data_IF_558266676660
#
_entry.id   IF_558266676660
#
_cell.length_a   1.000
_cell.length_b   1.000
_cell.length_c   1.000
_cell.angle_alpha   90.00
_cell.angle_beta   90.00
_cell.angle_gamma   90.00
#
_symmetry.space_group_name_H-M   'P 1'
#
loop_
_entity.id
_entity.type
_entity.pdbx_description
1 polymer ?
#
# COMPACT_ATOMS: atom_id res chain seq x y z
N UNK A 1 -19.53 -42.32 20.87
CA UNK A 1 -17.87 -41.93 21.39
C UNK A 1 -17.65 -40.83 20.88
N UNK A 2 -17.20 -39.80 21.91
CA UNK A 2 -17.30 -38.41 21.16
C UNK A 2 -15.59 -38.41 20.92
N UNK A 3 -15.32 -38.56 20.11
CA UNK A 3 -13.95 -38.52 19.50
C UNK A 3 -13.79 -37.25 19.20
N UNK A 4 -13.20 -36.18 20.69
CA UNK A 4 -12.73 -34.49 20.69
C UNK A 4 -11.43 -34.73 19.92
N UNK A 5 -11.34 -33.64 19.02
CA UNK A 5 -10.69 -33.31 18.16
C UNK A 5 -8.82 -33.31 19.04
N UNK A 6 -8.68 -33.27 20.16
CA UNK A 6 -7.73 -33.42 21.24
C UNK A 6 -7.25 -35.22 21.39
N UNK A 7 -7.90 -36.05 20.61
CA UNK A 7 -7.65 -36.92 20.23
C UNK A 7 -6.74 -37.31 19.34
N UNK A 8 -6.97 -36.85 18.60
CA UNK A 8 -5.65 -37.54 17.28
C UNK A 8 -4.45 -36.90 17.43
N UNK A 9 -3.67 -38.20 16.56
CA UNK A 9 -2.33 -37.77 16.48
C UNK A 9 -1.74 -36.50 15.91
N UNK A 10 -0.69 -36.20 16.48
CA UNK A 10 -0.17 -34.66 16.21
C UNK A 10 0.31 -34.39 14.95
N UNK A 11 0.92 -35.57 13.97
CA UNK A 11 0.70 -35.30 12.91
C UNK A 11 -0.47 -34.88 11.60
N UNK A 12 -1.71 -35.54 12.18
CA UNK A 12 -3.25 -35.34 11.51
C UNK A 12 -3.80 -34.06 11.98
N UNK A 13 -3.12 -33.62 13.27
CA UNK A 13 -3.57 -31.93 13.22
C UNK A 13 -2.49 -30.97 12.49
N UNK A 14 -1.53 -31.29 12.72
CA UNK A 14 -0.51 -30.85 12.05
C UNK A 14 -0.71 -30.28 10.75
N UNK A 15 -1.33 -31.07 9.91
CA UNK A 15 -1.95 -31.64 8.84
C UNK A 15 -3.24 -30.93 8.63
N UNK A 16 -3.78 -31.04 9.04
CA UNK A 16 -5.19 -30.14 9.46
C UNK A 16 -5.04 -29.24 9.33
N UNK A 17 -4.16 -28.15 10.83
CA UNK A 17 -4.15 -26.55 10.32
C UNK A 17 -3.01 -25.90 9.78
N UNK A 18 -1.97 -27.04 8.90
CA UNK A 18 -1.01 -26.40 7.70
C UNK A 18 -1.92 -26.11 6.66
N UNK A 19 -3.13 -26.91 6.86
CA UNK A 19 -4.09 -26.59 5.54
C UNK A 19 -5.38 -25.03 5.98
N UNK A 20 -5.20 -24.67 7.25
CA UNK A 20 -5.82 -23.48 7.37
C UNK A 20 -4.92 -22.35 7.02
N UNK A 21 -5.09 -20.95 7.49
CA UNK A 21 -4.84 -19.27 7.49
C UNK A 21 -3.79 -19.51 9.14
N UNK A 22 -2.44 -18.73 8.36
CA UNK A 22 -1.49 -18.31 9.87
C UNK A 22 -2.32 -17.76 11.14
N UNK A 23 -3.47 -17.18 10.68
CA UNK A 23 -4.44 -16.64 11.38
C UNK A 23 -4.80 -18.30 12.45
N UNK A 24 -5.28 -18.66 11.64
CA UNK A 24 -6.20 -19.51 12.65
C UNK A 24 -5.31 -20.56 12.96
N UNK A 25 -3.99 -20.95 12.50
CA UNK A 25 -2.75 -21.94 13.59
C UNK A 25 -3.02 -21.07 14.86
N UNK A 26 -2.38 -19.37 14.26
CA UNK A 26 -2.34 -18.93 15.57
C UNK A 26 -3.37 -18.98 17.05
N UNK A 27 -4.48 -18.49 16.51
CA UNK A 27 -5.67 -19.21 17.06
C UNK A 27 -5.99 -20.49 18.37
N UNK A 28 -5.45 -21.23 16.96
CA UNK A 28 -5.47 -22.83 17.63
C UNK A 28 -3.94 -23.14 18.95
N UNK A 29 -3.40 -22.48 18.56
CA UNK A 29 -2.33 -22.13 19.87
C UNK A 29 -2.52 -21.54 21.12
N UNK A 30 -3.59 -20.60 20.96
CA UNK A 30 -4.43 -20.16 21.97
C UNK A 30 -5.61 -21.27 22.98
N UNK A 31 -6.13 -21.80 21.53
CA UNK A 31 -7.22 -22.69 22.56
C UNK A 31 -6.61 -23.75 23.48
N UNK A 32 -5.14 -24.35 22.83
CA UNK A 32 -4.97 -25.62 24.33
C UNK A 32 -3.37 -25.24 23.86
N UNK A 33 -2.81 -25.94 25.20
CA UNK A 33 -1.07 -26.38 24.73
C UNK A 33 -0.70 -27.62 23.62
N UNK A 34 -1.73 -28.62 23.38
CA UNK A 34 -1.62 -29.57 22.88
C UNK A 34 -1.78 -28.91 21.10
N UNK A 35 -2.21 -28.25 20.76
CA UNK A 35 -1.99 -26.71 19.21
C UNK A 35 -1.25 -26.19 19.42
N UNK A 36 -0.59 -25.34 20.96
CA UNK A 36 0.44 -24.89 20.48
C UNK A 36 1.74 -25.59 20.68
N UNK A 37 2.05 -26.78 20.70
CA UNK A 37 3.03 -27.30 20.42
C UNK A 37 3.05 -28.12 19.19
N UNK A 38 2.11 -28.61 19.02
CA UNK A 38 1.76 -28.69 17.43
C UNK A 38 2.01 -27.70 16.33
N UNK A 39 1.33 -26.41 16.45
CA UNK A 39 1.93 -25.21 15.88
C UNK A 39 3.32 -24.66 15.90
N UNK A 40 4.36 -24.84 17.01
CA UNK A 40 5.80 -24.88 17.02
C UNK A 40 6.22 -25.85 16.11
N UNK A 41 6.04 -26.52 15.38
CA UNK A 41 6.70 -27.31 14.30
C UNK A 41 6.94 -26.58 13.15
N UNK A 42 8.06 -27.08 12.31
CA UNK A 42 8.49 -25.99 11.56
C UNK A 42 7.59 -26.74 10.17
N UNK A 43 7.60 -27.97 10.31
CA UNK A 43 6.43 -28.34 8.81
C UNK A 43 5.31 -27.82 8.27
N UNK A 44 4.81 -27.29 9.57
CA UNK A 44 3.50 -26.57 9.88
C UNK A 44 3.87 -25.10 9.02
N UNK A 45 4.71 -24.82 9.48
CA UNK A 45 4.83 -23.32 9.04
C UNK A 45 5.80 -23.28 7.54
N UNK A 46 6.22 -24.14 7.09
CA UNK A 46 6.63 -24.44 5.59
C UNK A 46 5.55 -24.33 4.81
N UNK A 47 4.25 -24.92 5.20
CA UNK A 47 3.52 -24.81 4.24
C UNK A 47 2.33 -23.36 4.34
N UNK A 48 2.48 -22.64 5.04
CA UNK A 48 2.30 -21.17 5.50
C UNK A 48 3.36 -20.22 4.45
N UNK A 49 4.87 -20.79 4.16
CA UNK A 49 5.78 -19.98 3.29
C UNK A 49 5.09 -20.13 1.37
N UNK A 50 5.66 -18.88 0.93
CA UNK A 50 5.44 -19.60 -0.41
C UNK A 50 6.11 -20.51 -0.68
N UNK A 51 6.07 -21.54 -1.35
CA UNK A 51 6.83 -22.95 -2.17
C UNK A 51 8.29 -22.12 -3.10
N UNK A 52 8.25 -21.18 -3.51
CA UNK A 52 9.23 -20.15 -4.09
C UNK A 52 10.22 -19.70 -3.06
N UNK A 53 9.96 -19.53 -1.74
CA UNK A 53 10.62 -18.47 -0.87
C UNK A 53 11.88 -18.88 -0.91
N UNK A 54 12.77 -19.72 -1.37
CA UNK A 54 13.96 -19.82 -1.21
C UNK A 54 14.55 -19.08 -2.64
N UNK A 55 13.98 -18.87 -3.57
CA UNK A 55 14.08 -18.45 -4.85
C UNK A 55 13.64 -16.80 -4.52
N UNK A 56 12.76 -16.37 -3.69
CA UNK A 56 12.83 -15.16 -3.28
C UNK A 56 13.99 -14.69 -2.11
N UNK A 57 14.44 -15.38 -1.21
CA UNK A 57 15.62 -14.90 -0.36
C UNK A 57 16.67 -14.93 -1.51
N UNK A 58 16.98 -15.46 -2.72
CA UNK A 58 18.17 -15.27 -3.32
C UNK A 58 18.26 -14.18 -4.21
N UNK A 59 16.99 -13.16 -4.23
CA UNK A 59 16.68 -12.13 -4.80
C UNK A 59 16.83 -11.20 -3.71
N UNK A 60 16.94 -11.27 -2.70
CA UNK A 60 17.19 -10.42 -1.14
C UNK A 60 18.44 -9.77 -1.59
N UNK A 61 18.65 -8.04 -1.32
CA UNK A 61 19.38 -7.16 -1.11
C UNK A 61 20.47 -8.10 0.06
N UNK A 62 20.17 -7.73 1.26
CA UNK A 62 20.92 -8.13 2.20
C UNK A 62 20.24 -9.71 3.21
N UNK A 63 20.94 -10.71 2.79
CA UNK A 63 20.83 -12.03 3.44
C UNK A 63 19.78 -11.99 4.64
N UNK A 64 18.40 -12.55 4.43
CA UNK A 64 17.81 -12.91 5.97
C UNK A 64 18.22 -14.67 6.54
N UNK A 65 18.46 -13.74 7.72
CA UNK A 65 19.14 -15.19 8.51
C UNK A 65 17.62 -15.38 9.36
N UNK A 66 17.86 -16.72 9.39
CA UNK A 66 16.49 -17.16 10.27
C UNK A 66 16.88 -18.76 10.59
N UNK A 67 15.94 -18.68 11.67
CA UNK A 67 16.69 -20.24 12.91
C UNK A 67 15.44 -21.36 12.28
N UNK A 68 14.00 -21.22 11.90
CA UNK A 68 12.94 -21.70 12.01
C UNK A 68 12.25 -20.89 10.82
N UNK A 69 11.50 -22.15 10.09
CA UNK A 69 10.45 -21.55 9.10
C UNK A 69 9.34 -20.25 9.59
N UNK A 70 8.98 -20.73 10.99
CA UNK A 70 8.04 -19.90 11.81
C UNK A 70 8.88 -18.62 12.12
N UNK A 71 10.37 -18.62 12.27
CA UNK A 71 10.79 -17.77 12.50
C UNK A 71 10.96 -16.36 11.15
N UNK A 72 11.23 -17.38 10.29
CA UNK A 72 11.64 -16.85 8.70
C UNK A 72 9.77 -16.16 8.36
N UNK A 73 8.90 -16.57 8.86
CA UNK A 73 7.51 -16.51 8.34
C UNK A 73 7.33 -15.05 9.48
N UNK A 74 7.40 -14.61 10.35
CA UNK A 74 7.32 -13.78 11.13
C UNK A 74 8.23 -12.63 10.94
N UNK A 75 9.13 -12.60 10.50
CA UNK A 75 10.24 -11.81 9.90
C UNK A 75 9.80 -11.10 8.28
N UNK A 76 9.40 -12.03 7.79
CA UNK A 76 8.63 -11.73 6.10
C UNK A 76 7.68 -11.07 6.11
N UNK A 77 6.78 -11.40 7.41
CA UNK A 77 5.03 -10.75 7.71
C UNK A 77 6.04 -9.29 8.49
N UNK A 78 6.16 -9.23 9.72
CA UNK A 78 6.88 -7.64 10.91
C UNK A 78 7.68 -6.97 9.35
N UNK A 79 8.65 -7.16 8.93
CA UNK A 79 9.34 -6.15 8.15
C UNK A 79 9.51 -6.94 6.51
N UNK A 80 9.20 -6.11 5.29
CA UNK A 80 9.25 -6.86 4.18
C UNK A 80 10.65 -6.32 4.05
N UNK A 81 11.59 -6.99 3.04
CA UNK A 81 12.72 -6.99 2.89
C UNK A 81 12.81 -6.37 1.46
N UNK A 82 14.04 -6.07 0.74
CA UNK A 82 14.72 -5.71 -0.38
C UNK A 82 14.74 -6.38 -1.29
N UNK A 83 14.12 -6.68 -2.50
CA UNK A 83 14.60 -7.43 -3.19
C UNK A 83 15.21 -6.80 -4.72
N UNK A 84 15.46 -7.78 -5.72
CA UNK A 84 16.07 -6.88 -7.15
C UNK A 84 16.71 -5.70 -6.92
N UNK A 85 17.91 -5.39 -6.21
CA UNK A 85 18.72 -4.89 -6.25
C UNK A 85 17.98 -3.51 -5.47
N UNK A 86 17.10 -4.08 -4.88
CA UNK A 86 16.34 -2.69 -3.77
C UNK A 86 15.51 -1.59 -4.97
N UNK A 87 15.15 -2.76 -6.07
CA UNK A 87 13.71 -1.90 -7.05
C UNK A 87 12.52 -2.38 -6.41
N UNK A 88 12.76 -3.22 -5.76
CA UNK A 88 10.97 -4.17 -5.34
C UNK A 88 11.47 -4.50 -3.45
N UNK A 89 10.67 -3.97 -3.04
CA UNK A 89 10.20 -4.79 -1.29
C UNK A 89 9.23 -6.44 -1.08
N UNK A 90 9.35 -7.07 -0.82
CA UNK A 90 8.36 -8.30 -0.23
C UNK A 90 8.19 -8.48 1.34
N UNK A 91 6.82 -8.92 1.64
CA UNK A 91 6.80 -9.59 2.56
C UNK A 91 5.67 -10.43 2.32
N UNK A 92 5.14 -11.02 3.65
CA UNK A 92 3.95 -11.75 3.77
C UNK A 92 2.84 -10.73 4.30
N UNK A 93 1.35 -11.11 3.94
CA UNK A 93 0.45 -10.58 5.02
C UNK A 93 0.05 -11.63 6.00
N UNK A 94 0.36 -11.26 7.23
CA UNK A 94 0.42 -11.32 8.14
C UNK A 94 -1.03 -12.79 8.27
N UNK A 95 -2.28 -12.53 8.14
CA UNK A 95 -3.36 -13.47 8.56
C UNK A 95 -3.46 -14.31 7.55
N UNK A 96 -3.06 -14.52 5.86
CA UNK A 96 -3.06 -15.09 5.01
C UNK A 96 -1.60 -15.99 4.83
N UNK A 97 -0.92 -15.67 5.15
CA UNK A 97 0.39 -15.70 4.38
C UNK A 97 0.42 -15.19 2.81
N UNK A 98 -0.34 -14.39 2.02
CA UNK A 98 -0.30 -14.44 0.51
C UNK A 98 0.61 -13.51 0.70
N UNK A 99 1.65 -13.44 -0.46
CA UNK A 99 3.10 -12.47 -1.04
C UNK A 99 1.91 -10.90 -1.01
N UNK A 100 2.96 -10.34 -0.59
CA UNK A 100 2.99 -8.52 -0.42
C UNK A 100 4.07 -7.93 -1.38
N UNK A 101 3.84 -7.25 -2.07
CA UNK A 101 5.11 -6.47 -3.02
C UNK A 101 5.10 -4.98 -2.95
N UNK A 102 6.01 -4.59 -2.89
CA UNK A 102 6.11 -2.72 -3.44
C UNK A 102 6.73 -2.89 -4.18
N UNK A 103 6.50 -2.04 -5.12
CA UNK A 103 7.47 -1.19 -6.39
C UNK A 103 8.23 -0.08 -5.84
N UNK A 104 9.58 0.24 -5.87
CA UNK A 104 10.59 1.82 -6.09
C UNK A 104 9.54 2.31 -7.06
N UNK A 105 9.92 3.51 -6.78
CA UNK A 105 9.46 4.65 -7.41
C UNK A 105 10.54 4.67 -9.22
N UNK A 106 11.83 3.77 -8.84
CA UNK A 106 11.90 3.44 -10.12
C UNK A 106 11.93 2.75 -11.03
N UNK A 107 10.43 1.44 -11.07
CA UNK A 107 10.62 0.59 -11.98
C UNK A 107 9.11 1.54 -12.09
N UNK A 108 8.33 2.37 -11.47
CA UNK A 108 7.36 3.64 -11.67
C UNK A 108 7.48 3.93 -13.40
N UNK A 109 6.74 3.92 -14.13
CA UNK A 109 6.49 4.93 -15.59
C UNK A 109 5.69 6.34 -14.86
N UNK A 110 6.32 7.07 -15.04
CA UNK A 110 6.09 8.62 -14.29
C UNK A 110 5.61 9.60 -15.59
N UNK A 111 4.99 10.30 -16.00
CA UNK A 111 4.40 11.46 -16.97
C UNK A 111 5.89 12.21 -16.39
N UNK A 112 6.48 12.90 -17.52
CA UNK A 112 7.66 13.97 -17.39
C UNK A 112 8.53 13.33 -16.46
N UNK A 113 8.57 12.35 -16.01
CA UNK A 113 10.24 11.65 -15.56
C UNK A 113 11.28 11.78 -16.14
N UNK A 114 11.32 11.66 -17.54
CA UNK A 114 11.91 11.51 -18.70
C UNK A 114 12.63 12.80 -19.15
N UNK A 115 11.68 13.86 -18.74
CA UNK A 115 11.76 15.15 -19.07
C UNK A 115 13.13 15.92 -18.70
N UNK A 116 13.47 17.18 -18.94
CA UNK A 116 14.63 17.58 -18.10
C UNK A 116 14.06 17.84 -16.63
N UNK A 117 15.18 18.22 -16.03
CA UNK A 117 15.26 17.93 -14.28
C UNK A 117 14.41 18.27 -13.36
N UNK A 118 13.67 19.45 -14.39
CA UNK A 118 12.40 20.24 -13.17
C UNK A 118 11.28 19.68 -12.98
N UNK A 119 10.91 18.44 -13.49
CA UNK A 119 9.19 18.10 -13.05
C UNK A 119 9.39 16.80 -12.16
N UNK A 120 10.80 16.89 -12.12
CA UNK A 120 10.89 15.19 -11.37
C UNK A 120 12.21 15.04 -10.74
N UNK A 121 12.38 15.00 -9.49
CA UNK A 121 13.89 14.39 -8.96
C UNK A 121 14.16 13.07 -8.74
N UNK A 122 15.29 12.55 -8.29
CA UNK A 122 15.67 11.68 -7.41
C UNK A 122 16.72 12.34 -6.30
N UNK A 123 16.32 11.35 -4.85
CA UNK A 123 16.64 11.87 -3.81
C UNK A 123 16.58 10.82 -2.90
N UNK A 124 17.31 10.89 -1.84
CA UNK A 124 17.84 10.12 -0.68
C UNK A 124 16.62 10.37 -0.25
N UNK A 125 15.76 9.58 0.98
CA UNK A 125 14.95 10.35 2.25
C UNK A 125 14.84 8.97 3.33
N UNK A 126 15.39 9.49 4.17
CA UNK A 126 15.62 8.90 5.04
C UNK A 126 14.60 8.04 6.09
N UNK A 127 13.48 8.17 5.67
CA UNK A 127 11.73 7.47 6.04
C UNK A 127 11.57 6.80 5.44
N UNK A 128 12.08 6.53 4.14
CA UNK A 128 11.85 5.86 2.91
C UNK A 128 12.73 3.90 3.21
N UNK A 129 12.00 3.44 3.21
CA UNK A 129 12.87 1.73 3.46
C UNK A 129 13.75 1.30 1.47
N UNK A 130 13.55 2.06 0.51
CA UNK A 130 13.85 2.59 -0.84
C UNK A 130 15.42 3.37 -0.77
N UNK A 131 16.47 3.20 -1.23
CA UNK A 131 17.56 4.46 -1.35
C UNK A 131 17.11 5.49 -1.92
N UNK A 132 16.64 5.07 -3.12
CA UNK A 132 16.41 6.71 -3.63
C UNK A 132 14.69 6.79 -4.51
N UNK A 133 13.89 7.52 -4.28
CA UNK A 133 12.67 7.81 -4.41
C UNK A 133 11.93 9.14 -5.40
N UNK A 134 10.96 9.42 -6.31
CA UNK A 134 10.58 9.93 -7.34
C UNK A 134 9.94 11.75 -6.50
N UNK A 135 10.95 12.59 -6.42
CA UNK A 135 9.99 14.09 -6.14
C UNK A 135 9.30 14.44 -6.71
N UNK A 136 8.54 15.08 -6.89
CA UNK A 136 7.81 16.30 -8.21
C UNK A 136 8.19 17.73 -7.12
N UNK A 137 8.69 18.65 -8.09
CA UNK A 137 9.51 19.55 -7.83
C UNK A 137 8.86 20.70 -8.57
N UNK A 138 7.76 20.44 -9.25
CA UNK A 138 7.20 21.08 -10.16
C UNK A 138 5.91 20.99 -10.48
N UNK A 139 4.78 21.65 -10.38
CA UNK A 139 3.10 20.87 -10.36
C UNK A 139 3.13 20.93 -11.64
N UNK A 140 2.59 19.46 -12.02
CA UNK A 140 2.59 18.82 -13.34
C UNK A 140 1.42 17.97 -12.92
N UNK A 141 0.92 17.69 -14.30
CA UNK A 141 -0.39 16.11 -14.43
C UNK A 141 0.75 14.81 -13.62
N UNK A 142 0.08 14.45 -12.35
CA UNK A 142 0.25 13.05 -11.23
C UNK A 142 -0.42 12.32 -12.87
N UNK A 143 0.46 11.52 -13.09
CA UNK A 143 0.14 10.36 -14.29
C UNK A 143 0.92 9.29 -14.32
N UNK A 144 1.29 7.99 -13.12
CA UNK A 144 2.06 7.07 -12.59
C UNK A 144 1.24 5.80 -13.04
N UNK A 145 2.09 5.29 -13.73
CA UNK A 145 1.69 3.49 -14.13
C UNK A 145 2.85 2.40 -13.26
N UNK A 146 1.98 1.69 -12.46
CA UNK A 146 2.87 0.84 -12.26
C UNK A 146 2.77 -0.68 -12.61
N UNK A 147 3.44 -1.45 -12.82
CA UNK A 147 3.29 -3.13 -13.54
C UNK A 147 3.82 -3.86 -12.42
N UNK A 148 3.04 -5.35 -12.43
CA UNK A 148 3.89 -6.22 -11.53
C UNK A 148 3.27 -7.31 -12.34
N UNK A 149 3.88 -8.58 -12.67
CA UNK A 149 3.94 -9.58 -13.40
C UNK A 149 2.78 -10.74 -12.25
N UNK A 150 1.74 -10.88 -12.46
CA UNK A 150 0.06 -11.35 -11.93
C UNK A 150 1.30 -13.03 -11.25
N UNK A 151 1.82 -13.79 -11.87
CA UNK A 151 2.72 -15.06 -11.68
C UNK A 151 3.40 -14.72 -10.87
N UNK A 152 3.79 -13.73 -9.90
CA UNK A 152 4.12 -13.47 -8.71
C UNK A 152 4.09 -13.40 -7.90
N UNK A 153 2.52 -13.20 -7.73
CA UNK A 153 1.51 -12.97 -7.00
C UNK A 153 0.62 -14.44 -6.16
N UNK A 154 0.43 -14.63 -5.04
CA UNK A 154 -0.11 -15.74 -4.64
C UNK A 154 -1.43 -15.85 -5.12
N UNK A 155 -1.88 -17.15 -5.71
CA UNK A 155 -3.22 -17.53 -6.31
C UNK A 155 -4.44 -17.52 -5.13
N UNK A 156 -5.84 -17.50 -5.96
CA UNK A 156 -7.08 -17.98 -5.47
C UNK A 156 -7.03 -16.76 -4.06
N UNK A 157 -6.35 -15.25 -4.65
CA UNK A 157 -6.68 -14.59 -3.39
C UNK A 157 -6.92 -13.16 -3.89
N UNK A 158 -7.96 -12.33 -3.40
CA UNK A 158 -8.06 -10.73 -3.73
C UNK A 158 -6.97 -10.01 -3.28
N UNK A 159 -6.61 -8.88 -4.11
CA UNK A 159 -5.39 -8.07 -3.67
C UNK A 159 -6.15 -6.62 -3.82
N UNK A 160 -5.48 -6.07 -2.83
CA UNK A 160 -5.59 -4.29 -3.25
C UNK A 160 -4.19 -4.00 -3.47
N UNK A 161 -4.67 -2.93 -4.45
CA UNK A 161 -3.89 -2.19 -4.99
C UNK A 161 -3.25 -0.64 -3.98
N UNK A 162 -2.06 -0.63 -3.60
CA UNK A 162 -2.42 0.60 -2.92
C UNK A 162 -1.17 1.75 -3.02
N UNK A 163 -1.48 2.91 -3.37
CA UNK A 163 -0.52 3.67 -3.39
C UNK A 163 -0.11 4.67 -1.97
N UNK A 164 1.21 4.34 -2.08
CA UNK A 164 1.43 4.84 -0.25
C UNK A 164 2.78 6.22 -0.75
N UNK A 165 2.51 6.85 -0.36
CA UNK A 165 3.47 8.46 -0.28
C UNK A 165 3.19 9.55 0.79
N UNK A 166 4.06 10.42 0.72
CA UNK A 166 4.04 11.53 2.03
C UNK A 166 4.11 12.90 1.46
N UNK A 167 3.59 13.83 2.18
CA UNK A 167 3.51 15.51 1.52
C UNK A 167 4.18 16.01 2.04
N UNK A 168 5.22 16.35 2.00
CA UNK A 168 6.26 17.67 2.73
C UNK A 168 4.94 18.75 2.78
N UNK A 169 6.00 19.03 4.58
CA UNK A 169 5.30 20.45 5.43
C UNK A 169 6.03 21.43 4.28
N UNK A 170 5.33 22.05 2.65
CA UNK A 170 5.65 23.18 2.54
C UNK A 170 4.65 24.16 1.66
N UNK A 171 3.37 24.20 2.79
CA UNK A 171 2.87 25.47 2.61
C UNK A 171 2.21 26.15 3.55
N UNK A 172 2.79 26.42 4.63
CA UNK A 172 1.60 26.98 5.51
C UNK A 172 1.11 28.24 4.54
N UNK A 173 1.07 28.70 3.60
CA UNK A 173 1.10 29.66 2.96
C UNK A 173 0.11 30.04 1.91
N UNK A 174 -0.12 28.51 1.30
CA UNK A 174 -1.06 28.57 0.20
C UNK A 174 -2.30 27.97 1.12
N UNK A 175 -2.81 28.22 1.46
CA UNK A 175 -4.36 28.05 2.25
C UNK A 175 -5.87 28.70 1.46
N UNK A 176 -5.19 28.89 -0.02
CA UNK A 176 -6.15 29.73 -0.89
C UNK A 176 -6.50 28.40 -2.45
N UNK A 177 -7.41 27.64 -1.95
CA UNK A 177 -7.93 26.88 -2.77
C UNK A 177 -7.13 25.97 -3.40
N UNK A 178 -7.16 25.02 -2.23
CA UNK A 178 -7.15 23.01 -2.75
C UNK A 178 -8.43 22.45 -2.42
N UNK A 179 -9.31 22.86 -3.84
CA UNK A 179 -10.46 22.51 -3.76
C UNK A 179 -10.32 21.05 -4.16
N UNK A 180 -11.12 20.14 -3.15
CA UNK A 180 -11.49 18.48 -3.60
C UNK A 180 -11.08 18.24 -5.35
N UNK A 181 -9.66 18.06 -4.79
CA UNK A 181 -8.72 17.14 -5.88
C UNK A 181 -8.70 15.91 -6.11
N UNK A 182 -10.18 15.33 -6.70
CA UNK A 182 -10.34 13.78 -7.05
C UNK A 182 -9.29 13.58 -8.27
N UNK A 183 -8.69 12.25 -7.98
CA UNK A 183 -7.82 11.46 -8.52
C UNK A 183 -8.56 10.18 -9.31
N UNK A 184 -8.48 10.04 -10.79
CA UNK A 184 -9.00 8.75 -11.19
C UNK A 184 -7.97 7.88 -10.83
N UNK A 185 -8.07 6.49 -10.39
CA UNK A 185 -7.24 5.27 -10.62
C UNK A 185 -8.11 4.20 -11.52
N UNK A 186 -7.41 3.13 -11.60
CA UNK A 186 -7.65 2.03 -12.37
C UNK A 186 -6.42 0.89 -11.90
N UNK A 187 -7.50 -0.19 -11.33
CA UNK A 187 -6.44 -1.06 -11.61
C UNK A 187 -6.60 -2.55 -12.91
N UNK A 188 -5.82 -2.72 -13.19
CA UNK A 188 -5.97 -4.04 -14.77
C UNK A 188 -5.79 -5.17 -14.55
N UNK A 189 -5.79 -6.09 -14.87
CA UNK A 189 -5.80 -7.57 -14.72
C UNK A 189 -6.53 -8.13 -16.27
N UNK A 190 -5.59 -8.40 -17.10
CA UNK A 190 -6.79 -9.39 -18.26
C UNK A 190 -7.68 -8.71 -18.61
N UNK A 191 -8.52 -8.91 -18.43
CA UNK A 191 -10.26 -8.17 -18.99
C UNK A 191 -11.32 -7.31 -18.09
N UNK A 192 -10.37 -7.39 -16.73
CA UNK A 192 -10.87 -6.96 -15.78
C UNK A 192 -10.83 -5.47 -15.21
N UNK A 193 -11.03 -4.65 -15.12
CA UNK A 193 -10.85 -2.96 -14.97
C UNK A 193 -11.60 -2.71 -13.28
N UNK A 194 -10.40 -2.50 -12.17
CA UNK A 194 -11.28 -1.85 -11.29
C UNK A 194 -11.36 -0.67 -11.24
N UNK A 195 -11.64 0.63 -11.13
CA UNK A 195 -11.72 1.99 -11.17
C UNK A 195 -12.42 2.51 -10.08
N UNK A 196 -11.43 3.86 -9.62
CA UNK A 196 -11.99 4.56 -8.40
C UNK A 196 -11.24 6.05 -8.18
N UNK A 197 -12.50 6.83 -7.20
CA UNK A 197 -12.18 8.08 -7.16
C UNK A 197 -11.24 8.37 -5.91
N UNK A 198 -9.90 8.42 -6.12
CA UNK A 198 -9.41 8.56 -4.69
C UNK A 198 -8.92 10.77 -4.35
N UNK A 199 -8.91 10.72 -3.15
CA UNK A 199 -8.73 12.28 -2.58
C UNK A 199 -7.24 11.49 -1.77
N UNK A 200 -5.84 12.39 -2.61
CA UNK A 200 -4.86 12.32 -1.84
C UNK A 200 -4.34 13.07 -0.57
N UNK A 201 -5.32 13.97 -0.50
CA UNK A 201 -5.47 14.41 0.66
C UNK A 201 -6.23 14.24 1.75
N UNK A 202 -6.06 13.69 3.16
CA UNK A 202 -6.95 13.03 3.83
C UNK A 202 -7.39 14.39 4.65
N UNK A 203 -7.31 15.41 4.87
CA UNK A 203 -7.84 16.43 5.20
C UNK A 203 -7.84 17.81 4.38
N UNK A 204 -8.85 18.40 4.03
CA UNK A 204 -8.61 19.71 3.54
C UNK A 204 -9.40 20.80 4.26
N UNK A 205 -8.63 21.79 4.86
CA UNK A 205 -8.98 22.42 6.15
C UNK A 205 -9.57 24.20 5.41
N UNK A 206 -10.97 24.09 5.59
CA UNK A 206 -11.54 25.31 4.99
C UNK A 206 -11.29 26.86 5.76
N UNK A 207 -10.85 27.32 5.51
CA UNK A 207 -10.74 28.96 6.01
C UNK A 207 -11.72 29.33 5.41
N UNK A 208 -12.61 29.55 6.31
CA UNK A 208 -13.65 30.74 6.46
C UNK A 208 -13.46 32.06 6.75
N UNK A 209 -13.33 33.21 5.99
CA UNK A 209 -13.23 34.37 5.97
C UNK A 209 -14.64 34.87 6.90
N UNK A 210 -14.00 34.97 8.79
CA UNK A 210 -15.80 35.43 9.73
C UNK A 210 -15.87 36.72 8.85
N UNK A 211 -17.12 37.53 8.25
CA UNK A 211 -17.12 38.85 7.87
C UNK A 211 -17.77 39.21 9.24
N UNK A 212 -17.14 40.11 9.68
CA UNK A 212 -17.90 40.77 11.06
C UNK A 212 -19.39 41.16 10.91
N UNK A 213 -20.49 40.86 11.32
CA UNK A 213 -21.62 41.85 11.02
C UNK A 213 -22.26 43.39 11.47
N UNK A 214 -20.77 43.99 11.29
CA UNK A 214 -21.16 45.44 11.69
C UNK A 214 -20.13 45.99 10.72
N UNK A 215 -20.51 46.98 10.52
CA UNK A 215 -19.20 48.30 9.60
C UNK A 215 -18.50 49.02 10.53
N UNK A 216 -17.70 49.04 10.94
CA UNK A 216 -16.87 49.94 11.43
C UNK A 216 -15.40 49.73 11.40
N UNK A 217 -14.75 50.83 10.55
CA UNK A 217 -13.35 50.35 9.72
C UNK A 217 -12.31 49.93 10.92
N UNK A 218 -11.78 48.72 11.18
CA UNK A 218 -10.71 48.26 11.30
C UNK A 218 -10.44 46.29 11.69
N UNK A 219 -9.78 46.06 10.18
CA UNK A 219 -10.38 44.71 9.72
C UNK A 219 -9.12 43.88 10.11
N UNK A 220 -9.12 43.58 11.61
CA UNK A 220 -8.55 42.56 12.02
C UNK A 220 -9.10 41.12 11.34
N UNK A 221 -8.99 40.80 10.57
CA UNK A 221 -10.03 39.63 10.06
C UNK A 221 -9.26 37.94 10.74
N UNK A 222 -9.65 37.71 11.29
CA UNK A 222 -9.59 36.15 12.18
C UNK A 222 -9.80 34.92 10.92
N UNK A 223 -8.81 34.18 10.52
CA UNK A 223 -8.93 33.36 9.75
C UNK A 223 -9.03 31.71 11.10
N UNK A 224 -9.98 31.71 10.32
CA UNK A 224 -10.75 30.34 11.18
C UNK A 224 -10.65 29.23 10.62
N UNK A 225 -9.90 28.03 11.04
CA UNK A 225 -9.81 26.82 10.41
C UNK A 225 -10.60 25.99 10.72
N UNK A 226 -12.18 25.77 9.94
CA UNK A 226 -12.46 24.16 9.99
C UNK A 226 -12.20 23.08 9.64
N UNK A 227 -12.32 21.90 9.97
CA UNK A 227 -11.82 20.76 9.51
C UNK A 227 -13.32 20.06 8.75
N UNK A 228 -13.02 19.89 7.76
CA UNK A 228 -14.54 19.15 6.97
C UNK A 228 -14.13 17.78 6.14
N UNK A 229 -14.68 16.91 7.07
CA UNK A 229 -14.49 15.50 6.36
C UNK A 229 -15.82 15.38 5.71
N UNK A 230 -14.86 15.39 3.59
CA UNK A 230 -15.83 15.47 2.60
C UNK A 230 -16.89 14.46 3.03
N UNK A 231 -17.98 14.51 2.60
CA UNK A 231 -19.30 13.75 1.81
C UNK A 231 -19.15 12.62 1.18
N UNK A 232 -18.80 11.21 1.14
CA UNK A 232 -18.33 10.28 0.20
C UNK A 232 -19.18 9.33 -0.17
N UNK A 233 -19.19 9.20 -1.55
CA UNK A 233 -20.24 7.73 -2.13
C UNK A 233 -19.06 6.53 -1.94
N UNK A 234 -19.08 6.33 -0.67
CA UNK A 234 -18.05 4.94 -0.26
C UNK A 234 -17.70 4.03 -1.01
N UNK A 235 -18.75 3.09 -2.18
CA UNK A 235 -18.38 2.39 -3.35
C UNK A 235 -17.53 2.57 -4.23
N UNK A 236 -17.38 4.27 -4.35
CA UNK A 236 -16.37 4.72 -5.73
C UNK A 236 -15.34 5.54 -5.12
N UNK A 237 -15.27 6.19 -3.64
CA UNK A 237 -14.90 7.57 -3.47
C UNK A 237 -14.12 7.11 -2.03
N UNK A 238 -12.14 6.82 -2.37
CA UNK A 238 -11.71 6.45 -1.12
C UNK A 238 -10.58 7.82 -0.63
N UNK A 239 -11.36 7.68 0.35
CA UNK A 239 -9.95 8.95 1.27
C UNK A 239 -8.38 8.45 1.81
N UNK A 240 -7.04 8.50 1.05
CA UNK A 240 -6.47 8.20 1.91
C UNK A 240 -6.13 8.25 3.42
N UNK A 241 -5.27 7.37 3.72
CA UNK A 241 -5.44 7.20 5.23
C UNK A 241 -3.85 7.34 5.51
N UNK A 242 -3.47 7.87 6.99
CA UNK A 242 -2.13 8.42 7.25
C UNK A 242 -2.03 6.70 8.40
N UNK A 243 -0.99 6.60 8.00
CA UNK A 243 0.04 5.25 8.57
C UNK A 243 0.70 5.21 9.74
N UNK A 244 1.19 4.42 10.45
CA UNK A 244 1.90 4.76 11.99
C UNK A 244 3.29 5.36 11.67
N UNK A 245 4.18 5.24 10.54
CA UNK A 245 5.10 5.59 10.34
C UNK A 245 5.18 6.57 9.70
N UNK A 246 4.18 7.42 9.45
CA UNK A 246 4.02 8.84 8.95
C UNK A 246 3.64 8.65 7.44
N UNK A 247 4.32 8.04 6.85
CA UNK A 247 3.50 7.75 5.40
C UNK A 247 2.02 7.70 5.59
N UNK A 248 1.80 8.15 3.88
CA UNK A 248 -0.31 8.00 3.68
C UNK A 248 -0.29 6.48 2.44
N UNK A 249 -1.03 6.32 2.93
CA UNK A 249 -2.20 5.07 1.65
C UNK A 249 -3.22 5.29 1.38
N UNK A 250 -3.59 4.75 0.31
CA UNK A 250 -5.19 4.96 -0.44
C UNK A 250 -5.42 3.48 -1.71
N UNK A 251 -6.20 3.11 -1.35
CA UNK A 251 -6.34 1.57 -2.26
C UNK A 251 -6.91 2.71 -3.27
N UNK A 252 -6.45 2.34 -4.60
CA UNK A 252 -6.22 2.16 -6.06
C UNK A 252 -7.56 1.32 -6.76
N UNK A 253 -8.00 0.57 -6.16
CA UNK A 253 -8.76 -0.85 -6.72
C UNK A 253 -8.41 -2.31 -6.36
N UNK A 254 -9.24 -3.23 -6.66
CA UNK A 254 -8.50 -4.49 -6.00
C UNK A 254 -8.94 -5.52 -7.26
N UNK A 255 -8.19 -6.37 -7.18
CA UNK A 255 -8.13 -7.21 -8.54
C UNK A 255 -8.43 -8.96 -7.97
N UNK A 256 -8.83 -9.87 -8.14
CA UNK A 256 -8.46 -11.12 -7.47
C UNK A 256 -7.84 -12.17 -8.37
N UNK A 257 -6.67 -12.81 -8.42
CA UNK A 257 -5.82 -14.02 -8.68
C UNK A 257 -6.28 -15.05 -8.82
N UNK A 258 -7.09 -15.66 -9.80
CA UNK A 258 -7.66 -17.00 -9.48
C UNK A 258 -6.03 -17.93 -9.80
N UNK A 259 -5.97 -17.86 -11.09
CA UNK A 259 -4.59 -18.95 -11.52
C UNK A 259 -3.43 -18.49 -12.02
N UNK A 260 -2.33 -18.73 -11.84
CA UNK A 260 -0.73 -17.95 -12.38
C UNK A 260 -0.89 -18.41 -13.67
N UNK A 261 -2.30 -17.53 -14.75
CA UNK A 261 -2.11 -18.13 -16.18
C UNK A 261 -0.97 -17.13 -16.67
N UNK A 262 -0.86 -17.20 -18.22
CA UNK A 262 0.46 -17.00 -18.90
C UNK A 262 0.27 -15.75 -19.38
N UNK A 263 0.99 -14.74 -18.24
CA UNK A 263 1.77 -13.32 -19.16
C UNK A 263 0.79 -12.09 -18.84
N UNK A 264 0.12 -12.42 -17.73
CA UNK A 264 -0.92 -11.23 -17.33
C UNK A 264 -0.45 -10.25 -16.26
N UNK A 265 -0.10 -9.17 -17.42
CA UNK A 265 0.41 -7.94 -16.22
C UNK A 265 -0.35 -7.17 -15.45
N UNK A 266 -0.06 -7.43 -14.30
CA UNK A 266 -1.31 -6.38 -13.47
C UNK A 266 -0.65 -4.70 -13.45
N UNK A 267 -1.35 -4.19 -14.17
CA UNK A 267 -1.72 -2.14 -14.48
C UNK A 267 -2.26 -1.86 -13.50
N UNK A 268 -1.10 -0.97 -12.34
CA UNK A 268 -1.83 0.06 -11.63
C UNK A 268 -1.96 1.35 -12.16
N UNK A 269 -2.91 2.45 -12.44
CA UNK A 269 -2.65 3.64 -13.24
C UNK A 269 -3.41 4.90 -12.33
N UNK A 270 -2.77 5.84 -11.72
CA UNK A 270 -3.42 7.14 -11.44
C UNK A 270 -3.06 8.34 -12.27
N UNK A 271 -4.55 9.14 -12.53
CA UNK A 271 -4.16 10.44 -13.47
C UNK A 271 -5.24 11.42 -12.78
N UNK A 272 -4.60 12.50 -12.76
CA UNK A 272 -5.21 14.05 -12.26
C UNK A 272 -6.94 14.15 -13.68
N UNK A 273 -7.54 14.91 -13.09
CA UNK A 273 -8.57 15.13 -13.83
C UNK A 273 -8.59 16.29 -15.30
N UNK A 274 -8.63 15.78 -15.98
CA UNK A 274 -8.70 16.44 -17.34
C UNK A 274 -9.17 18.31 -17.24
N UNK A 275 -10.68 18.18 -16.46
CA UNK A 275 -11.23 19.03 -16.25
C UNK A 275 -10.90 20.26 -15.66
N UNK A 276 -9.49 20.01 -14.86
CA UNK A 276 -8.91 21.26 -14.22
C UNK A 276 -8.25 22.25 -14.75
N UNK A 277 -7.46 22.24 -15.99
CA UNK A 277 -6.95 22.84 -16.81
C UNK A 277 -6.84 24.56 -16.74
N UNK A 278 -8.07 24.89 -15.87
CA UNK A 278 -8.03 26.18 -15.14
C UNK A 278 -7.14 26.83 -14.41
N UNK A 279 -6.59 26.58 -13.83
CA UNK A 279 -5.96 26.63 -12.16
C UNK A 279 -4.35 25.89 -12.61
N UNK A 280 -3.25 26.73 -13.36
CA UNK A 280 -2.62 26.15 -12.86
C UNK A 280 -1.37 26.23 -11.15
N UNK A 281 -1.57 24.51 -11.05
CA UNK A 281 -0.95 24.52 -9.40
C UNK A 281 -0.15 25.04 -9.18
N UNK A 282 -0.42 26.75 -8.34
CA UNK A 282 0.45 27.66 -8.01
C UNK A 282 1.25 27.82 -7.01
N UNK A 283 1.52 25.72 -6.72
CA UNK A 283 2.99 25.57 -5.71
C UNK A 283 2.76 24.18 -5.90
N UNK A 284 4.40 23.68 -5.58
CA UNK A 284 4.54 22.03 -5.84
C UNK A 284 4.30 21.36 -5.15
N UNK A 285 3.16 20.64 -6.21
CA UNK A 285 3.16 19.12 -4.90
C UNK A 285 4.33 18.61 -5.09
N UNK A 286 4.82 18.23 -3.84
CA UNK A 286 5.87 17.69 -3.47
C UNK A 286 5.15 15.92 -3.51
N UNK A 287 5.38 15.29 -4.50
CA UNK A 287 5.10 13.87 -4.40
C UNK A 287 6.36 13.30 -3.83
N UNK A 288 6.42 13.41 -2.57
CA UNK A 288 7.25 12.20 -1.85
C UNK A 288 6.41 10.94 -2.39
N UNK A 289 6.73 10.28 -3.41
CA UNK A 289 7.89 9.15 -3.19
C UNK A 289 7.98 7.93 -2.50
N UNK A 290 6.77 7.05 -3.33
CA UNK A 290 6.72 5.69 -3.43
C UNK A 290 5.42 4.89 -2.23
N UNK A 291 4.57 4.22 -2.52
CA UNK A 291 5.46 2.88 -2.83
C UNK A 291 4.01 2.52 -3.35
N UNK A 292 3.93 1.20 -4.86
CA UNK A 292 2.78 0.65 -4.95
C UNK A 292 2.54 -0.80 -4.15
N UNK A 293 1.78 -0.89 -3.03
CA UNK A 293 1.75 -2.01 -2.14
C UNK A 293 0.32 -2.79 -3.10
N UNK A 294 0.74 -4.42 -3.54
CA UNK A 294 -0.43 -5.22 -3.75
C UNK A 294 0.30 -5.87 -2.25
N UNK A 295 -1.55 -6.06 -1.57
CA UNK A 295 -1.95 -6.78 -0.48
C UNK A 295 -2.91 -7.44 -0.85
N UNK A 296 -2.35 -8.86 0.20
CA UNK A 296 -3.53 -9.74 -0.25
C UNK A 296 -5.24 -9.21 0.89
N UNK A 297 -6.16 -9.08 0.37
CA UNK A 297 -7.34 -8.83 1.18
C UNK A 297 -7.62 -10.37 1.43
N UNK A 298 -7.72 -10.87 2.77
CA UNK A 298 -8.74 -11.59 3.49
C UNK A 298 -9.96 -11.33 3.00
#
# INVERSE_FOLDING_TARGET
MNSTINSLPEDCLCRVISLTSPRDAYNFSLASTRFRSVVDFDTMWKAFLPSNYAVILSRTVDPVMFTSKKDLFFKLSESHVLIDEGTMSFGLERSSGAKCYMISANLLKIFLADAPHFYWRRISFPDSRFREVAMRTFPSRLDIVGKINGKTLSSKIRYGAYLVYKLTETCEDISYTIGKMRQRTSVTVGTHVSKRIVFLEPFYVKYTLAKPRFFLNNLNVKKVLLYEKPELDNNIEIIAKKRNDGWIEVEMGTFYIDKQEDGESIQQRTIDNKELKKYPLKQSIHLSRELQIFRGIA
#
